data_IF_774967382057
#
_entry.id   IF_774967382057
#
_cell.length_a   1.000
_cell.length_b   1.000
_cell.length_c   1.000
_cell.angle_alpha   90.00
_cell.angle_beta   90.00
_cell.angle_gamma   90.00
#
_symmetry.space_group_name_H-M   'P 1'
#
loop_
_entity.id
_entity.type
_entity.pdbx_description
1 polymer ?
#
# COMPACT_ATOMS: atom_id res chain seq x y z
N UNK A 1 19.51 -3.75 -19.62
CA UNK A 1 18.89 -4.50 -18.27
C UNK A 1 17.42 -3.46 -18.60
N UNK A 2 16.27 -4.59 -18.00
CA UNK A 2 14.89 -4.19 -18.00
C UNK A 2 14.57 -4.39 -16.82
N UNK A 3 13.60 -3.12 -16.37
CA UNK A 3 13.12 -3.57 -14.82
C UNK A 3 11.72 -4.49 -15.23
N UNK A 4 11.09 -5.16 -14.77
CA UNK A 4 9.60 -5.88 -14.43
C UNK A 4 9.05 -6.18 -13.54
N UNK A 5 7.91 -5.03 -13.19
CA UNK A 5 7.69 -5.15 -11.79
C UNK A 5 6.09 -4.05 -11.55
N UNK A 6 5.65 -4.18 -10.60
CA UNK A 6 4.65 -3.47 -10.11
C UNK A 6 4.75 -1.91 -10.85
N UNK A 7 4.03 -1.37 -11.36
CA UNK A 7 3.86 0.75 -10.96
C UNK A 7 3.39 0.91 -9.44
N UNK A 8 4.35 0.93 -8.71
CA UNK A 8 4.32 0.76 -7.29
C UNK A 8 3.55 2.93 -6.62
N UNK A 9 3.92 3.13 -7.82
CA UNK A 9 3.40 5.14 -7.45
C UNK A 9 1.68 4.91 -8.19
N UNK A 10 1.52 4.37 -9.06
CA UNK A 10 0.13 4.07 -9.56
C UNK A 10 -0.72 3.39 -8.76
N UNK A 11 -0.59 2.40 -7.97
CA UNK A 11 -0.87 1.13 -7.25
C UNK A 11 -1.32 1.94 -6.43
N UNK A 12 -0.27 2.85 -5.32
CA UNK A 12 -0.79 3.33 -4.40
C UNK A 12 -1.66 5.18 -4.70
N UNK A 13 -1.84 5.46 -5.95
CA UNK A 13 -2.83 6.39 -6.59
C UNK A 13 -4.18 5.71 -6.31
N UNK A 14 -4.30 4.31 -6.79
CA UNK A 14 -5.67 3.49 -7.14
C UNK A 14 -5.94 3.55 -5.21
N UNK A 15 -5.00 2.93 -4.39
CA UNK A 15 -5.40 2.63 -3.42
C UNK A 15 -5.69 4.52 -2.34
N UNK A 16 -5.03 5.30 -2.71
CA UNK A 16 -5.85 6.57 -2.31
C UNK A 16 -6.87 7.04 -2.95
N UNK A 17 -7.07 6.61 -4.01
CA UNK A 17 -8.64 7.11 -4.76
C UNK A 17 -9.62 6.05 -4.04
N UNK A 18 -9.45 4.97 -3.98
CA UNK A 18 -10.79 3.98 -3.27
C UNK A 18 -10.68 4.53 -1.59
N UNK A 19 -9.69 4.79 -0.80
CA UNK A 19 -10.09 5.50 0.30
C UNK A 19 -10.81 6.85 0.22
N UNK A 20 -10.24 7.70 -0.86
CA UNK A 20 -11.19 8.86 -1.53
C UNK A 20 -12.68 8.50 -1.49
N UNK A 21 -12.81 7.59 -1.93
CA UNK A 21 -14.30 7.20 -2.49
C UNK A 21 -14.88 6.44 -1.19
N UNK A 22 -14.37 6.02 -0.31
CA UNK A 22 -15.19 5.59 1.51
C UNK A 22 -14.93 6.60 2.37
N UNK A 23 -14.16 7.67 2.44
CA UNK A 23 -14.29 8.92 3.51
C UNK A 23 -14.85 10.16 3.02
N UNK A 24 -15.39 11.24 3.64
CA UNK A 24 -15.61 12.30 3.56
C UNK A 24 -14.58 13.38 3.36
N UNK A 25 -14.71 14.32 2.45
CA UNK A 25 -13.51 14.96 1.97
C UNK A 25 -13.18 15.85 3.36
N UNK A 26 -11.51 15.95 3.39
CA UNK A 26 -11.17 16.48 4.39
C UNK A 26 -10.98 15.89 5.73
N UNK A 27 -11.73 14.56 5.57
CA UNK A 27 -10.87 13.45 6.95
C UNK A 27 -9.60 13.40 7.10
N UNK A 28 -9.07 13.48 8.20
CA UNK A 28 -7.79 13.05 8.34
C UNK A 28 -7.40 11.17 8.50
N UNK A 29 -6.05 11.57 7.34
CA UNK A 29 -5.55 10.11 7.30
C UNK A 29 -4.45 9.83 8.07
N UNK A 30 -3.79 8.96 7.50
CA UNK A 30 -2.38 8.96 8.28
C UNK A 30 -1.53 7.36 6.28
N UNK A 31 -0.03 7.49 6.77
CA UNK A 31 0.62 6.67 5.76
C UNK A 31 1.61 6.04 6.39
N UNK A 32 1.58 4.08 6.36
CA UNK A 32 2.38 3.64 7.22
C UNK A 32 3.57 3.60 5.87
N UNK A 33 4.54 3.65 6.06
CA UNK A 33 5.96 3.77 4.71
C UNK A 33 6.51 2.12 4.86
N UNK A 34 7.05 1.62 4.22
CA UNK A 34 8.26 1.12 4.04
C UNK A 34 10.04 1.22 4.61
N UNK A 35 10.63 1.07 4.27
CA UNK A 35 12.07 1.31 4.52
C UNK A 35 12.48 2.49 3.47
N UNK A 36 12.48 3.78 4.48
CA UNK A 36 12.78 5.03 3.67
C UNK A 36 13.84 4.86 2.31
N UNK A 37 14.96 4.41 2.41
CA UNK A 37 16.02 4.18 1.55
C UNK A 37 15.63 3.28 0.31
N UNK A 38 14.18 2.66 0.48
CA UNK A 38 14.30 1.72 -0.86
C UNK A 38 13.32 2.73 -1.77
N UNK A 39 13.29 2.68 -3.15
CA UNK A 39 12.59 3.20 -4.10
C UNK A 39 11.12 2.57 -3.98
N UNK A 40 10.80 1.57 -3.43
CA UNK A 40 9.64 1.10 -3.57
C UNK A 40 8.47 1.44 -2.39
N UNK A 41 9.28 1.94 -1.08
CA UNK A 41 8.69 2.81 -0.43
C UNK A 41 8.19 4.03 -0.58
N UNK A 42 9.25 4.62 -0.95
CA UNK A 42 9.19 6.16 -2.23
C UNK A 42 7.96 6.69 -2.73
N UNK A 43 7.75 5.38 -3.62
CA UNK A 43 6.79 5.29 -4.76
C UNK A 43 5.54 5.22 -4.41
N UNK A 44 5.19 4.27 -3.66
CA UNK A 44 3.88 3.81 -2.81
C UNK A 44 3.67 4.92 -1.54
N UNK A 45 4.54 5.94 -1.09
CA UNK A 45 4.25 7.22 -0.32
C UNK A 45 4.40 8.08 -0.96
N UNK A 46 4.59 8.32 -2.09
CA UNK A 46 4.63 9.62 -3.00
C UNK A 46 3.40 9.51 -3.93
N UNK A 47 2.84 8.49 -4.62
CA UNK A 47 1.59 7.89 -4.83
C UNK A 47 0.15 8.06 -3.66
N UNK A 48 0.62 8.00 -2.56
CA UNK A 48 -0.64 8.16 -1.98
C UNK A 48 -1.04 9.38 -1.47
N UNK A 49 0.63 10.48 -1.44
CA UNK A 49 -0.07 11.08 -0.84
C UNK A 49 -0.33 12.35 -2.15
N UNK A 50 -0.13 11.97 -3.18
CA UNK A 50 -0.50 12.49 -4.28
C UNK A 50 -2.13 12.37 -4.68
N UNK A 51 -2.30 10.79 -4.54
CA UNK A 51 -4.16 10.91 -4.07
C UNK A 51 -4.77 11.11 -3.01
N UNK A 52 -4.09 11.66 -1.96
CA UNK A 52 -4.85 12.11 -1.04
C UNK A 52 -5.61 13.65 -1.40
N UNK A 53 -4.07 14.44 -1.52
CA UNK A 53 -4.22 15.75 -1.83
C UNK A 53 -5.29 15.92 -3.19
N UNK A 54 -5.08 15.35 -3.79
CA UNK A 54 -5.96 15.21 -5.36
C UNK A 54 -7.68 15.39 -4.81
N UNK A 55 -8.06 14.54 -3.84
CA UNK A 55 -9.21 14.15 -3.72
C UNK A 55 -9.33 15.31 -1.91
N UNK A 56 -8.31 15.61 -1.51
CA UNK A 56 -8.98 16.74 -0.01
C UNK A 56 -8.80 16.17 0.88
N UNK A 57 -7.97 15.00 1.23
CA UNK A 57 -7.84 14.42 2.13
C UNK A 57 -6.49 15.40 3.21
N UNK A 58 -7.26 15.11 4.29
CA UNK A 58 -5.92 15.66 5.50
C UNK A 58 -4.79 14.57 6.07
N UNK A 59 -3.77 14.97 5.16
CA UNK A 59 -2.64 13.77 6.14
C UNK A 59 -2.34 14.17 7.04
N UNK A 60 -2.33 13.27 8.04
CA UNK A 60 -2.14 14.06 9.62
C UNK A 60 -0.73 13.11 10.00
N UNK A 61 -0.38 11.86 9.39
CA UNK A 61 0.70 11.42 9.74
C UNK A 61 1.59 10.29 8.56
N UNK A 62 2.45 10.58 8.35
CA UNK A 62 3.45 10.06 6.94
C UNK A 62 4.54 9.25 7.91
N UNK A 63 4.48 8.15 8.55
CA UNK A 63 5.81 7.38 9.65
C UNK A 63 6.19 5.81 8.86
N UNK A 64 7.40 5.66 9.16
CA UNK A 64 7.84 4.12 8.67
C UNK A 64 7.36 2.97 9.54
N UNK A 65 7.53 2.25 8.90
CA UNK A 65 6.98 1.05 9.79
C UNK A 65 7.50 -0.51 9.27
N UNK A 66 8.28 0.12 8.33
CA UNK A 66 9.39 -0.48 8.12
C UNK A 66 9.07 -2.55 7.56
N UNK A 67 8.24 -2.28 6.29
CA UNK A 67 7.26 -3.21 6.11
C UNK A 67 7.19 -4.60 7.25
N UNK A 68 7.20 -3.89 8.24
CA UNK A 68 6.62 -5.06 10.13
C UNK A 68 5.75 -4.85 10.33
N UNK A 69 5.26 -5.90 10.73
CA UNK A 69 3.74 -5.67 10.91
C UNK A 69 3.83 -5.70 12.64
N UNK A 70 4.48 -5.95 13.82
CA UNK A 70 4.93 -5.31 15.00
C UNK A 70 5.10 -3.73 14.91
N UNK A 71 5.67 -3.44 13.87
CA UNK A 71 5.74 -1.80 14.15
C UNK A 71 4.83 -1.20 13.21
N UNK A 72 3.68 -1.66 12.20
CA UNK A 72 3.04 -1.10 11.88
C UNK A 72 1.75 -1.29 13.22
N UNK A 73 1.60 -2.00 13.91
CA UNK A 73 0.75 -2.10 15.09
C UNK A 73 1.58 -1.16 16.19
N UNK A 74 2.72 -0.78 16.13
CA UNK A 74 3.23 -0.31 17.49
C UNK A 74 3.17 1.59 16.96
N UNK A 75 3.74 1.76 15.48
CA UNK A 75 3.55 3.04 15.35
C UNK A 75 1.82 3.78 14.75
N UNK A 76 0.42 2.79 14.08
CA UNK A 76 -0.11 3.30 14.86
C UNK A 76 -1.12 3.57 16.13
N UNK A 77 -0.72 2.78 16.90
CA UNK A 77 -1.44 3.21 18.46
C UNK A 77 -0.36 4.28 18.79
N UNK A 78 0.76 5.03 17.82
CA UNK A 78 1.55 6.21 18.28
C UNK A 78 0.31 7.42 17.28
N UNK A 79 0.27 6.84 16.19
CA UNK A 79 -0.84 7.67 15.40
C UNK A 79 -2.63 7.94 16.15
N UNK A 80 -3.19 7.46 16.80
CA UNK A 80 -4.21 7.21 17.12
C UNK A 80 -4.61 8.04 18.30
N UNK A 81 -3.21 7.94 18.91
CA UNK A 81 -3.10 8.80 20.37
C UNK A 81 -2.94 10.07 20.10
N UNK A 82 -2.47 10.43 19.51
CA UNK A 82 -2.37 11.85 18.83
C UNK A 82 -3.47 12.27 17.88
N UNK A 83 -3.99 11.85 17.17
CA UNK A 83 -5.03 11.85 16.08
C UNK A 83 -6.32 11.02 16.17
N UNK A 84 -7.20 11.38 17.38
CA UNK A 84 -8.34 10.03 17.41
C UNK A 84 -9.41 10.05 16.31
N UNK A 85 -9.33 11.30 16.09
CA UNK A 85 -10.36 11.62 14.58
C UNK A 85 -10.42 10.29 13.27
N UNK A 86 -9.17 9.76 13.44
CA UNK A 86 -9.15 9.29 12.16
C UNK A 86 -9.70 8.35 11.48
N UNK A 87 -9.57 8.53 9.48
CA UNK A 87 -10.89 7.98 9.28
C UNK A 87 -10.37 6.68 8.37
N UNK A 88 -9.13 6.96 7.61
CA UNK A 88 -8.29 5.52 7.08
C UNK A 88 -6.74 6.33 7.51
N UNK A 89 -6.09 4.66 6.93
CA UNK A 89 -4.77 4.30 6.73
C UNK A 89 -4.66 3.50 5.74
N UNK A 90 -3.49 4.31 5.30
CA UNK A 90 -2.80 3.38 4.01
C UNK A 90 -1.35 2.86 4.15
N UNK A 91 -1.42 1.81 4.40
CA UNK A 91 -0.22 0.92 4.57
C UNK A 91 0.69 0.13 2.97
N UNK A 92 1.76 0.85 3.56
CA UNK A 92 2.36 0.65 1.76
C UNK A 92 3.31 -0.80 1.52
N UNK A 93 2.48 -1.80 2.90
CA UNK A 93 2.40 -3.44 2.22
C UNK A 93 1.21 -4.10 3.51
N UNK A 94 0.78 -5.17 3.25
CA UNK A 94 0.25 -6.05 4.18
C UNK A 94 0.09 -6.20 5.40
N UNK A 95 1.83 -6.59 5.35
CA UNK A 95 1.85 -6.68 7.03
C UNK A 95 1.76 -5.62 8.02
N UNK A 96 2.34 -4.16 7.40
CA UNK A 96 2.45 -3.10 8.23
C UNK A 96 0.51 -2.55 8.61
N UNK A 97 -0.34 -3.11 7.54
CA UNK A 97 -1.78 -2.72 7.29
C UNK A 97 -2.40 -3.72 8.32
N UNK A 98 -2.01 -5.07 8.71
CA UNK A 98 -2.57 -5.84 9.67
C UNK A 98 -1.95 -5.69 11.23
N UNK A 99 -1.25 -4.78 11.10
CA UNK A 99 -0.64 -4.28 12.21
C UNK A 99 -1.07 -3.51 12.43
N UNK A 100 -1.34 -2.33 11.58
CA UNK A 100 -2.57 -1.25 12.23
C UNK A 100 -3.73 -1.80 12.60
N UNK A 101 -4.51 -3.08 11.74
CA UNK A 101 -5.78 -3.47 12.78
C UNK A 101 -5.53 -3.40 13.47
N UNK A 102 -4.63 -4.23 14.52
CA UNK A 102 -4.60 -4.56 15.75
C UNK A 102 -4.29 -3.93 16.59
N UNK A 103 -3.88 -3.05 16.33
CA UNK A 103 -4.38 -1.11 17.11
C UNK A 103 -5.43 -0.95 17.29
N UNK A 104 -5.96 -0.68 16.10
CA UNK A 104 -7.51 -0.09 16.00
C UNK A 104 -8.35 -1.59 16.43
N UNK A 105 -8.35 -2.45 16.53
CA UNK A 105 -8.83 -3.34 17.66
C UNK A 105 -9.19 -2.75 19.03
N UNK A 106 -7.81 -2.77 19.13
CA UNK A 106 -7.19 -2.57 20.91
C UNK A 106 -7.49 -1.41 21.13
N UNK A 107 -8.07 -0.37 20.35
CA UNK A 107 -8.42 0.86 20.71
C UNK A 107 -10.23 0.80 20.39
N UNK A 108 -11.26 0.40 20.42
CA UNK A 108 -11.86 0.26 19.47
C UNK A 108 -12.56 1.02 18.14
N UNK A 109 -11.39 1.38 17.52
CA UNK A 109 -11.57 1.91 16.50
C UNK A 109 -11.55 1.57 14.81
N UNK A 110 -13.00 0.42 15.30
CA UNK A 110 -13.42 -0.53 14.20
C UNK A 110 -13.86 0.48 12.68
N UNK A 111 -14.00 1.80 12.41
CA UNK A 111 -14.66 1.91 11.60
C UNK A 111 -13.76 2.98 10.41
N UNK A 112 -12.32 2.62 10.84
CA UNK A 112 -11.30 3.48 10.27
C UNK A 112 -11.02 2.34 9.20
N UNK A 113 -10.94 3.44 8.10
CA UNK A 113 -10.76 2.34 6.68
C UNK A 113 -9.07 2.14 6.43
N UNK A 114 -9.05 0.73 6.27
CA UNK A 114 -7.49 0.28 6.32
C UNK A 114 -7.41 -0.09 4.58
N UNK A 115 -6.22 0.04 4.36
CA UNK A 115 -5.74 -0.75 2.49
C UNK A 115 -4.19 -0.70 3.01
N UNK A 116 -4.32 -1.82 2.21
CA UNK A 116 -2.97 -2.62 2.36
C UNK A 116 -2.17 -2.65 0.70
N UNK A 117 -0.99 -3.13 0.58
CA UNK A 117 -0.85 -3.32 -0.81
C UNK A 117 0.43 -5.14 -0.22
N UNK A 118 -0.13 -5.55 -1.57
CA UNK A 118 0.60 -7.25 -2.41
C UNK A 118 -0.43 -8.19 -2.19
N UNK A 119 -2.01 -8.20 -1.12
CA UNK A 119 -2.91 -9.06 -1.80
C UNK A 119 -1.79 -10.31 -0.92
N UNK A 120 -1.79 -9.96 0.40
CA UNK A 120 -1.08 -11.53 0.76
C UNK A 120 -2.55 -12.24 1.10
N UNK A 121 -2.11 -14.02 1.10
CA UNK A 121 -3.13 -14.82 1.96
C UNK A 121 -3.94 -13.87 3.55
N UNK A 122 -3.01 -13.16 4.41
CA UNK A 122 -3.44 -13.31 5.64
C UNK A 122 -4.25 -11.63 5.30
N UNK A 123 -3.87 -10.67 4.24
CA UNK A 123 -5.19 -9.81 3.99
C UNK A 123 -6.39 -9.92 4.02
N UNK A 124 -6.30 -11.01 2.61
CA UNK A 124 -7.35 -11.37 2.20
C UNK A 124 -8.63 -12.41 3.19
N UNK A 125 -7.89 -12.51 4.12
CA UNK A 125 -8.41 -13.16 5.36
C UNK A 125 -9.26 -12.28 5.83
N UNK A 126 -8.40 -11.60 6.45
CA UNK A 126 -8.65 -9.87 7.07
C UNK A 126 -9.48 -9.24 6.50
N UNK A 127 -9.93 -9.36 4.90
CA UNK A 127 -10.78 -8.38 4.26
C UNK A 127 -11.86 -9.47 4.08
N UNK A 128 -12.20 -10.58 4.03
CA UNK A 128 -13.44 -11.63 4.42
C UNK A 128 -13.76 -11.89 6.02
N UNK A 129 -13.07 -11.12 7.03
CA UNK A 129 -13.97 -10.81 8.30
C UNK A 129 -14.16 -9.36 8.50
N UNK A 130 -13.86 -8.65 7.54
CA UNK A 130 -14.65 -7.29 7.51
C UNK A 130 -13.35 -6.43 8.49
N UNK A 131 -12.70 -7.11 8.76
CA UNK A 131 -11.30 -6.25 9.71
C UNK A 131 -10.08 -4.95 8.60
N UNK A 132 -10.07 -5.61 7.57
CA UNK A 132 -9.24 -5.05 6.35
C UNK A 132 -10.05 -4.47 5.14
N UNK A 133 -9.81 -3.26 4.95
CA UNK A 133 -11.07 -2.55 3.86
C UNK A 133 -10.47 -3.00 2.87
N UNK A 134 -9.53 -3.26 1.56
CA UNK A 134 -8.98 -3.59 0.55
C UNK A 134 -7.29 -3.61 0.88
N UNK A 135 -6.68 -4.27 0.01
CA UNK A 135 -5.68 -4.46 -0.93
C UNK A 135 -5.15 -4.26 -2.30
N UNK A 136 -4.31 -3.61 -2.29
CA UNK A 136 -3.63 -3.46 -4.03
C UNK A 136 -3.29 -4.69 -4.11
N UNK A 137 -3.49 -5.46 -5.15
CA UNK A 137 -2.64 -6.75 -5.86
C UNK A 137 -1.59 -6.22 -6.50
N UNK A 138 -0.69 -7.41 -6.77
CA UNK A 138 0.52 -7.30 -7.39
C UNK A 138 0.35 -8.62 -8.43
N UNK A 139 1.04 -8.79 -9.68
CA UNK A 139 0.33 -9.92 -10.84
C UNK A 139 2.10 -10.32 -10.10
N UNK A 140 2.82 -11.23 -9.36
CA UNK A 140 4.18 -11.67 -9.16
C UNK A 140 4.09 -12.53 -10.35
N UNK A 141 3.50 -13.20 -9.87
CA UNK A 141 3.12 -14.33 -11.47
C UNK A 141 3.93 -14.00 -13.02
N UNK A 142 3.21 -13.20 -13.51
CA UNK A 142 3.08 -11.96 -14.45
C UNK A 142 5.04 -11.54 -14.59
N UNK A 143 5.51 -11.31 -13.10
CA UNK A 143 6.87 -10.92 -12.81
C UNK A 143 7.76 -11.69 -13.37
N UNK A 144 7.18 -13.32 -12.80
CA UNK A 144 8.71 -14.13 -12.86
C UNK A 144 8.19 -14.63 -14.52
N UNK A 145 7.09 -14.84 -15.32
CA UNK A 145 6.57 -15.32 -16.68
C UNK A 145 7.06 -14.40 -17.12
N UNK A 146 6.97 -13.10 -17.56
CA UNK A 146 7.55 -12.18 -18.68
C UNK A 146 9.26 -12.13 -18.22
N UNK A 147 10.08 -12.33 -16.91
CA UNK A 147 11.16 -12.16 -16.57
C UNK A 147 11.87 -13.26 -17.30
N UNK A 148 11.28 -14.35 -17.55
CA UNK A 148 11.95 -15.90 -18.40
C UNK A 148 11.55 -15.47 -20.02
N UNK A 149 10.47 -14.78 -20.05
CA UNK A 149 10.03 -14.71 -21.94
C UNK A 149 10.92 -13.45 -21.98
N UNK A 150 11.05 -12.35 -21.47
CA UNK A 150 12.08 -11.28 -21.92
C UNK A 150 13.45 -12.05 -22.26
N UNK A 151 13.86 -12.60 -20.54
CA UNK A 151 15.34 -12.89 -20.88
C UNK A 151 15.71 -13.67 -22.31
N UNK A 152 14.92 -14.99 -22.74
CA UNK A 152 14.50 -15.22 -23.77
C UNK A 152 14.76 -15.02 -24.95
N UNK A 153 14.11 -13.24 -25.38
CA UNK A 153 13.88 -12.66 -26.14
C UNK A 153 15.23 -11.95 -26.46
N UNK A 154 15.59 -11.80 -25.90
CA UNK A 154 17.47 -10.76 -25.39
C UNK A 154 18.40 -11.82 -26.25
N UNK A 155 18.55 -13.48 -25.76
CA UNK A 155 18.97 -14.23 -25.60
C UNK A 155 19.06 -14.81 -27.02
N UNK A 156 18.02 -14.56 -27.69
CA UNK A 156 17.92 -14.93 -29.04
C UNK A 156 18.23 -12.93 -30.53
N UNK A 157 18.60 -11.95 -29.58
CA UNK A 157 18.83 -11.22 -29.79
C UNK A 157 17.97 -9.99 -30.16
N UNK A 158 16.70 -10.58 -29.68
CA UNK A 158 15.38 -9.08 -29.60
C UNK A 158 15.63 -8.42 -28.76
N UNK A 159 14.84 -7.02 -29.12
CA UNK A 159 14.95 -6.12 -28.20
C UNK A 159 13.53 -5.97 -27.03
N UNK A 160 14.10 -5.34 -26.09
CA UNK A 160 12.76 -4.97 -25.11
C UNK A 160 12.62 -3.73 -24.67
N UNK A 161 11.59 -3.50 -23.64
CA UNK A 161 11.57 -2.09 -23.19
C UNK A 161 12.11 -2.11 -21.93
N UNK A 162 12.54 -1.17 -21.40
CA UNK A 162 13.45 -0.98 -20.38
C UNK A 162 12.92 -1.02 -19.28
N UNK A 163 11.42 -0.97 -19.32
CA UNK A 163 10.64 -0.81 -18.48
C UNK A 163 9.01 -0.95 -18.53
N UNK A 164 9.00 -2.69 -17.58
CA UNK A 164 7.59 -3.40 -17.81
C UNK A 164 7.19 -3.69 -16.61
N UNK A 165 5.94 -3.04 -16.98
CA UNK A 165 4.52 -2.68 -15.63
C UNK A 165 3.65 -4.11 -16.09
N UNK A 166 3.48 -4.95 -14.89
CA UNK A 166 2.98 -6.27 -14.69
C UNK A 166 1.34 -5.92 -13.88
N UNK A 167 0.92 -4.32 -13.83
CA UNK A 167 -0.01 -4.22 -13.56
C UNK A 167 -0.22 -4.42 -11.80
N UNK A 168 -1.47 -3.71 -11.62
CA UNK A 168 -1.99 -3.56 -10.20
C UNK A 168 -3.33 -3.55 -10.21
N UNK A 169 -4.02 -4.24 -9.35
CA UNK A 169 -5.41 -4.41 -8.83
C UNK A 169 -6.01 -3.98 -7.77
#
# INVERSE_FOLDING_TARGET
VTFIGTNNMNGAELAAKFICDKTPKGSDVAILTGIESQSTALLRRDGAIKGFKNCGLNIVATQTAEWDTAKGRSVTESIILKNPNIKAIFASNDNMGLGAIQALKDADMNDVVVVGFDATPDAATSILKGEMTATIAQFSYNMGAYGVKYALELANGGSIDPNIDTGTQ
#
